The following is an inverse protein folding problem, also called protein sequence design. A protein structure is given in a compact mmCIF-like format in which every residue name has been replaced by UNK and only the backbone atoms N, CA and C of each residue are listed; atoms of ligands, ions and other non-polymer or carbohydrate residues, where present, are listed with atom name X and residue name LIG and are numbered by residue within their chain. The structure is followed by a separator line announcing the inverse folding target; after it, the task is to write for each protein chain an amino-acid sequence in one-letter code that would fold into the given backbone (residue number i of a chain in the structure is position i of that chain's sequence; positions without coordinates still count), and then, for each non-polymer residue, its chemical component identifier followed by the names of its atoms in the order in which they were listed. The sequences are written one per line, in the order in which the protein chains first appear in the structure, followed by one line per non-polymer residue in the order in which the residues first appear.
data_IF_845560647215
#
_entry.id   IF_845560647215
#
_cell.length_a   1.000
_cell.length_b   1.000
_cell.length_c   1.000
_cell.angle_alpha   90.00
_cell.angle_beta   90.00
_cell.angle_gamma   90.00
#
_symmetry.space_group_name_H-M   'P 1'
#
loop_
_entity.id
_entity.type
_entity.pdbx_description
1 polymer ?
#
# COMPACT_ATOMS: atom_id res chain seq x y z
N UNK A 1 24.78 0.23 -89.38
CA UNK A 1 25.38 1.33 -90.19
C UNK A 1 23.94 2.80 -89.94
N UNK A 2 24.18 3.69 -88.83
CA UNK A 2 23.40 4.44 -88.76
C UNK A 2 23.33 5.48 -87.15
N UNK A 3 24.45 6.71 -87.59
CA UNK A 3 25.47 7.43 -86.74
C UNK A 3 24.22 8.23 -85.83
N UNK A 4 25.10 8.29 -84.98
CA UNK A 4 24.75 9.17 -83.40
C UNK A 4 24.35 10.42 -83.86
N UNK A 5 23.50 11.27 -83.04
CA UNK A 5 23.58 12.58 -82.42
C UNK A 5 22.66 12.85 -81.28
N UNK A 6 23.90 13.83 -80.44
CA UNK A 6 23.01 14.72 -79.58
C UNK A 6 21.40 14.71 -79.09
N UNK A 7 21.25 14.43 -77.64
CA UNK A 7 21.14 15.52 -76.83
C UNK A 7 21.40 15.14 -75.37
N UNK A 8 22.57 16.66 -75.04
CA UNK A 8 23.34 16.76 -73.62
C UNK A 8 21.55 17.35 -73.06
N UNK A 9 22.00 17.41 -71.23
CA UNK A 9 21.37 18.22 -70.18
C UNK A 9 19.94 17.70 -69.83
N UNK A 10 19.67 17.47 -68.41
CA UNK A 10 19.51 18.14 -67.19
C UNK A 10 19.43 17.07 -66.43
N UNK A 11 19.59 18.44 -65.33
CA UNK A 11 18.28 17.97 -64.31
C UNK A 11 19.41 17.45 -63.15
N UNK A 12 19.87 17.96 -62.44
CA UNK A 12 19.81 18.12 -60.81
C UNK A 12 18.61 18.52 -60.44
N UNK A 13 18.36 17.46 -59.64
CA UNK A 13 17.10 17.95 -57.99
C UNK A 13 17.20 16.82 -57.53
N UNK A 14 17.21 17.16 -56.12
CA UNK A 14 16.93 16.45 -54.92
C UNK A 14 17.50 15.73 -54.23
N UNK A 15 18.34 15.72 -53.01
CA UNK A 15 18.40 15.62 -52.11
C UNK A 15 16.80 15.97 -51.36
N UNK A 16 16.16 14.73 -51.19
CA UNK A 16 15.12 14.59 -50.22
C UNK A 16 15.75 14.54 -49.04
N UNK A 17 15.60 15.81 -48.00
CA UNK A 17 15.44 15.90 -46.86
C UNK A 17 14.46 14.63 -46.39
N UNK A 18 15.17 13.82 -45.75
CA UNK A 18 14.62 12.68 -44.26
C UNK A 18 13.92 13.24 -43.81
N UNK A 19 13.30 14.21 -43.38
CA UNK A 19 12.62 14.89 -42.34
C UNK A 19 12.10 13.43 -41.58
N UNK A 20 12.50 13.14 -40.48
CA UNK A 20 12.06 12.21 -39.41
C UNK A 20 10.93 13.02 -38.82
N UNK A 21 9.93 12.21 -39.44
CA UNK A 21 8.54 12.79 -38.77
C UNK A 21 8.57 11.55 -36.85
N UNK A 22 8.84 12.19 -35.71
CA UNK A 22 8.87 11.83 -34.71
C UNK A 22 7.09 11.89 -34.32
N UNK A 23 6.03 11.00 -34.29
CA UNK A 23 4.80 10.49 -34.46
C UNK A 23 5.08 10.81 -33.12
N UNK A 24 5.09 12.20 -32.43
CA UNK A 24 4.75 12.24 -31.30
C UNK A 24 2.86 11.50 -30.59
N UNK A 25 2.83 10.51 -30.23
CA UNK A 25 1.86 9.31 -29.93
C UNK A 25 1.01 10.06 -28.73
N UNK A 26 0.38 11.32 -28.60
CA UNK A 26 -0.44 11.83 -27.55
C UNK A 26 -1.41 10.79 -26.59
N UNK A 27 -0.78 10.21 -25.87
CA UNK A 27 -1.49 9.41 -25.34
C UNK A 27 -2.68 10.17 -24.56
N UNK A 28 -4.03 9.56 -25.07
CA UNK A 28 -5.22 10.16 -24.80
C UNK A 28 -5.50 9.97 -23.20
N UNK A 29 -5.73 10.89 -22.81
CA UNK A 29 -6.10 10.53 -21.15
C UNK A 29 -7.20 9.84 -21.17
N UNK A 30 -7.38 9.08 -21.01
CA UNK A 30 -8.70 7.99 -20.55
C UNK A 30 -9.42 8.33 -18.65
N UNK A 31 -10.04 9.37 -19.25
CA UNK A 31 -11.24 9.31 -18.36
C UNK A 31 -11.83 8.48 -17.70
N UNK A 32 -11.42 8.48 -16.46
CA UNK A 32 -11.83 7.09 -15.98
C UNK A 32 -13.59 7.30 -15.15
N UNK A 33 -14.33 6.58 -15.73
CA UNK A 33 -15.92 7.01 -15.56
C UNK A 33 -16.16 6.62 -13.88
N UNK A 34 -16.67 7.33 -13.47
CA UNK A 34 -17.24 7.23 -11.87
C UNK A 34 -18.34 6.24 -11.64
N UNK A 35 -17.46 5.12 -11.15
CA UNK A 35 -17.96 3.94 -10.92
C UNK A 35 -18.90 3.75 -9.67
N UNK A 36 -20.80 3.67 -9.92
CA UNK A 36 -21.38 3.45 -8.96
C UNK A 36 -20.95 2.74 -7.93
N UNK A 37 -21.64 3.28 -6.99
CA UNK A 37 -21.14 2.93 -5.42
C UNK A 37 -22.43 1.39 -5.54
N UNK A 38 -21.60 0.37 -5.43
CA UNK A 38 -22.15 -0.97 -4.94
C UNK A 38 -22.85 -1.29 -4.36
N UNK A 39 -24.51 -1.00 -3.52
CA UNK A 39 -25.25 -1.29 -2.51
C UNK A 39 -25.05 -2.09 -1.83
N UNK A 40 -24.81 -3.52 -1.98
CA UNK A 40 -23.73 -5.17 -1.72
C UNK A 40 -22.81 -4.87 -0.81
N UNK A 41 -22.07 -4.03 -1.28
CA UNK A 41 -20.55 -3.33 -0.03
C UNK A 41 -20.87 -2.32 0.57
N UNK A 42 -22.28 -1.74 0.74
CA UNK A 42 -22.21 -0.45 1.93
C UNK A 42 -23.28 -1.34 2.69
N UNK A 43 -24.03 -2.46 2.43
CA UNK A 43 -24.87 -3.37 3.32
C UNK A 43 -23.40 -4.20 4.33
N UNK A 44 -22.43 -4.90 3.50
CA UNK A 44 -21.69 -5.08 4.11
C UNK A 44 -20.73 -4.63 4.88
N UNK A 45 -20.39 -3.75 4.95
CA UNK A 45 -19.62 -2.25 5.53
C UNK A 45 -20.23 -2.56 7.15
N UNK A 46 -21.50 -2.12 6.88
CA UNK A 46 -22.22 -1.84 8.04
C UNK A 46 -22.74 -3.06 8.84
N UNK A 47 -22.90 -4.22 8.33
CA UNK A 47 -22.83 -5.15 8.80
C UNK A 47 -21.97 -5.92 9.54
N UNK A 48 -20.93 -5.40 9.18
CA UNK A 48 -19.81 -5.77 9.63
C UNK A 48 -19.07 -5.22 10.67
N UNK A 49 -19.51 -3.81 10.52
CA UNK A 49 -19.12 -2.91 11.48
C UNK A 49 -20.32 -3.22 12.81
N UNK A 50 -21.26 -3.65 12.76
CA UNK A 50 -22.36 -4.01 14.19
C UNK A 50 -21.56 -5.54 14.34
N UNK A 51 -21.42 -6.38 13.91
CA UNK A 51 -21.00 -7.94 13.30
C UNK A 51 -19.50 -8.17 13.36
N UNK A 52 -18.63 -7.73 14.72
CA UNK A 52 -17.11 -7.65 13.94
C UNK A 52 -16.81 -9.38 13.45
N UNK A 53 -17.24 -10.31 14.43
CA UNK A 53 -17.07 -11.69 14.46
C UNK A 53 -18.02 -12.74 13.43
N UNK A 54 -18.36 -11.95 12.50
CA UNK A 54 -19.70 -12.77 12.17
C UNK A 54 -18.55 -13.47 10.25
N UNK A 55 -19.32 -14.44 10.25
CA UNK A 55 -18.80 -15.08 9.19
C UNK A 55 -18.94 -14.99 7.79
N UNK A 56 -18.74 -14.94 6.70
CA UNK A 56 -19.42 -14.63 5.60
C UNK A 56 -20.50 -15.40 5.45
N UNK A 57 -20.99 -16.76 5.84
CA UNK A 57 -21.97 -17.66 5.82
C UNK A 57 -23.34 -16.66 5.77
N UNK A 58 -23.18 -15.79 7.39
CA UNK A 58 -24.16 -15.25 8.16
C UNK A 58 -24.27 -13.86 7.39
N UNK A 59 -23.50 -13.11 7.19
CA UNK A 59 -23.50 -12.34 6.07
C UNK A 59 -24.53 -12.17 4.77
N UNK A 60 -24.22 -13.09 3.68
CA UNK A 60 -24.88 -14.18 2.75
C UNK A 60 -26.17 -14.31 2.94
N UNK A 61 -26.29 -14.69 4.26
CA UNK A 61 -28.27 -14.91 5.10
C UNK A 61 -28.72 -13.77 5.03
N UNK A 62 -28.16 -12.86 5.78
CA UNK A 62 -28.56 -11.39 5.70
C UNK A 62 -28.80 -10.58 4.89
N UNK A 63 -28.15 -10.95 3.36
CA UNK A 63 -28.13 -10.25 2.70
C UNK A 63 -28.79 -10.67 1.55
N UNK A 64 -29.24 -12.18 1.45
CA UNK A 64 -30.39 -12.46 0.74
C UNK A 64 -31.92 -11.77 1.45
N UNK A 65 -32.15 -12.12 2.54
CA UNK A 65 -33.55 -11.12 3.18
C UNK A 65 -33.33 -9.98 2.94
N UNK A 66 -32.17 -8.76 2.70
CA UNK A 66 -32.27 -7.98 1.74
C UNK A 66 -32.43 -7.67 -0.01
N UNK A 67 -32.68 -8.52 -0.52
CA UNK A 67 -32.45 -9.38 -1.72
C UNK A 67 -31.16 -8.67 -2.10
N UNK A 68 -29.88 -8.73 -2.18
CA UNK A 68 -28.77 -8.29 -2.40
C UNK A 68 -27.62 -9.73 -2.55
N UNK A 69 -27.06 -9.52 -3.60
CA UNK A 69 -26.27 -10.86 -4.21
C UNK A 69 -24.94 -10.77 -3.31
N UNK A 70 -24.66 -11.07 -2.96
CA UNK A 70 -22.60 -10.91 -2.32
C UNK A 70 -21.73 -11.80 -2.38
N UNK A 71 -20.35 -11.48 -2.84
CA UNK A 71 -20.11 -12.20 -3.81
C UNK A 71 -18.54 -12.22 -2.49
N UNK A 72 -18.16 -13.60 -2.61
CA UNK A 72 -16.75 -13.73 -1.75
C UNK A 72 -15.72 -12.32 -1.66
N UNK A 73 -15.60 -12.24 -2.73
CA UNK A 73 -14.50 -11.26 -3.29
C UNK A 73 -15.00 -9.71 -2.74
N UNK A 74 -16.14 -9.60 -1.95
CA UNK A 74 -16.66 -8.26 -1.29
C UNK A 74 -16.40 -8.42 -0.68
N UNK A 75 -16.40 -9.33 0.65
CA UNK A 75 -16.69 -10.01 1.91
C UNK A 75 -15.03 -9.47 2.03
N UNK A 76 -14.16 -9.76 1.71
CA UNK A 76 -12.24 -9.81 1.51
C UNK A 76 -12.00 -8.67 1.57
N UNK A 77 -12.79 -7.61 0.16
CA UNK A 77 -12.49 -5.93 0.52
C UNK A 77 -12.89 -5.22 1.55
N UNK A 78 -14.13 -5.86 1.93
CA UNK A 78 -14.50 -4.97 3.29
C UNK A 78 -13.82 -5.71 4.89
N UNK A 79 -13.72 -6.33 4.83
CA UNK A 79 -12.13 -6.95 5.96
C UNK A 79 -11.19 -6.16 5.79
N UNK A 80 -10.63 -5.50 4.47
CA UNK A 80 -9.43 -5.17 4.33
C UNK A 80 -9.93 -3.79 4.63
N UNK A 81 -10.87 -3.52 4.17
CA UNK A 81 -10.95 -1.92 4.32
C UNK A 81 -11.37 -1.27 5.71
N UNK A 82 -12.23 -2.50 6.60
CA UNK A 82 -12.07 -2.17 8.20
C UNK A 82 -10.72 -2.60 8.47
N UNK A 83 -9.68 -3.01 8.33
CA UNK A 83 -8.21 -3.35 8.71
C UNK A 83 -7.92 -4.62 9.36
N UNK A 84 -9.36 -5.39 9.25
CA UNK A 84 -9.66 -6.90 9.74
C UNK A 84 -8.06 -8.00 9.25
N UNK A 85 -8.02 -7.99 8.37
CA UNK A 85 -7.57 -8.67 7.09
C UNK A 85 -5.73 -7.84 6.77
N UNK A 86 -4.78 -8.58 7.17
CA UNK A 86 -3.66 -7.96 6.54
C UNK A 86 -3.32 -7.83 4.73
N UNK A 87 -3.63 -6.63 4.46
CA UNK A 87 -3.49 -6.33 2.75
C UNK A 87 -2.46 -6.96 2.41
N UNK A 88 -2.01 -7.90 1.34
CA UNK A 88 -1.06 -8.60 0.78
C UNK A 88 0.11 -7.42 0.30
N UNK A 89 1.14 -7.98 -0.33
CA UNK A 89 2.28 -6.93 -0.39
C UNK A 89 1.71 -6.49 -2.37
N UNK A 90 0.57 -6.72 -2.54
CA UNK A 90 0.21 -5.89 -4.15
C UNK A 90 -0.73 -4.68 -4.44
N UNK A 91 -0.86 -4.60 -5.62
CA UNK A 91 -1.83 -3.27 -6.22
C UNK A 91 -3.17 -3.44 -5.47
N UNK A 92 -3.26 -4.18 -4.67
CA UNK A 92 -4.60 -3.71 -3.71
C UNK A 92 -5.03 -2.78 -2.71
N UNK A 93 -3.87 -3.18 -1.84
CA UNK A 93 -3.05 -2.13 -1.04
C UNK A 93 -2.96 -0.68 -1.11
N UNK A 94 -2.63 -0.03 -2.55
CA UNK A 94 -2.53 1.04 -3.03
C UNK A 94 -4.18 1.92 -3.60
N UNK A 95 -4.91 1.14 -4.49
CA UNK A 95 -5.89 1.39 -4.49
C UNK A 95 -7.06 1.23 -3.20
N UNK A 96 -6.97 0.23 -2.09
CA UNK A 96 -7.83 0.62 -1.07
C UNK A 96 -7.21 2.06 -0.23
N UNK A 97 -6.00 2.11 -0.39
CA UNK A 97 -5.61 3.67 0.50
C UNK A 97 -5.93 4.63 -0.25
N UNK A 98 -6.14 4.94 -1.36
CA UNK A 98 -6.79 6.17 -2.58
C UNK A 98 -8.22 6.00 -2.09
N UNK A 99 -9.09 4.88 -2.27
CA UNK A 99 -10.14 4.62 -1.97
C UNK A 99 -10.68 5.63 -0.06
N UNK A 100 -9.81 4.59 0.51
CA UNK A 100 -9.90 5.47 2.24
C UNK A 100 -9.84 7.07 2.41
N UNK A 101 -8.62 7.32 1.80
CA UNK A 101 -8.42 9.37 1.35
C UNK A 101 -9.40 9.71 0.54
N UNK A 102 -9.87 9.44 -0.08
CA UNK A 102 -11.53 10.23 -0.66
C UNK A 102 -12.24 10.26 -0.34
N UNK A 103 -12.95 9.29 0.90
CA UNK A 103 -14.60 9.76 2.07
C UNK A 103 -13.89 10.14 3.06
N UNK A 104 -12.58 10.53 3.46
CA UNK A 104 -12.10 11.90 4.44
C UNK A 104 -11.23 13.17 4.24
N UNK A 105 -11.95 13.69 2.66
CA UNK A 105 -12.30 14.96 2.16
C UNK A 105 -13.03 15.54 2.39
N UNK A 106 -13.57 15.36 3.51
CA UNK A 106 -15.08 16.59 3.65
C UNK A 106 -14.90 16.49 5.96
N UNK A 107 -13.50 16.57 6.10
CA UNK A 107 -13.45 16.63 7.70
C UNK A 107 -11.95 17.97 7.63
N UNK A 108 -12.46 18.71 7.52
CA UNK A 108 -11.77 20.31 8.13
C UNK A 108 -10.80 19.94 8.84
N UNK A 109 -9.44 19.77 9.16
CA UNK A 109 -8.40 20.27 9.85
C UNK A 109 -8.38 19.77 11.24
N UNK A 110 -7.17 18.47 11.60
CA UNK A 110 -6.54 18.98 12.97
C UNK A 110 -4.81 18.30 12.43
N UNK A 111 -4.24 19.65 12.72
CA UNK A 111 -2.86 19.57 12.45
C UNK A 111 -2.08 18.61 13.01
N UNK A 112 -1.47 17.66 12.09
CA UNK A 112 0.16 17.41 12.85
C UNK A 112 0.89 17.36 11.94
N UNK A 113 2.04 18.08 12.25
CA UNK A 113 3.26 18.17 11.71
C UNK A 113 4.04 16.79 11.36
N UNK A 114 3.78 17.15 10.04
CA UNK A 114 5.07 16.04 9.42
C UNK A 114 6.17 16.27 9.85
N UNK A 115 7.20 15.93 10.55
CA UNK A 115 8.36 16.24 10.95
C UNK A 115 8.86 15.20 9.96
N UNK A 116 10.11 15.62 8.88
CA UNK A 116 10.76 14.52 8.44
C UNK A 116 11.05 14.80 7.23
N UNK A 117 11.85 16.13 6.89
CA UNK A 117 12.68 16.22 5.85
C UNK A 117 13.27 15.57 5.61
N UNK A 118 13.91 14.90 4.55
CA UNK A 118 15.05 13.99 4.45
C UNK A 118 15.85 14.48 4.92
N UNK A 119 16.95 13.67 5.87
CA UNK A 119 18.05 14.04 6.16
C UNK A 119 19.03 14.21 5.45
N UNK A 120 20.10 15.16 5.11
CA UNK A 120 21.26 15.27 3.82
C UNK A 120 22.31 14.01 4.06
N UNK A 121 22.94 13.35 3.29
CA UNK A 121 23.97 12.62 3.33
C UNK A 121 25.12 12.61 4.34
N UNK A 122 25.09 11.56 5.27
CA UNK A 122 26.01 11.96 6.49
C UNK A 122 25.15 11.63 7.63
N UNK A 123 24.05 12.09 7.98
CA UNK A 123 23.73 11.44 9.40
C UNK A 123 23.40 9.85 9.63
N UNK A 124 24.34 8.90 10.78
CA UNK A 124 24.01 7.54 10.81
C UNK A 124 22.72 7.69 11.26
N UNK A 125 21.83 6.73 11.34
CA UNK A 125 20.86 6.22 12.00
C UNK A 125 20.97 6.01 13.78
N UNK A 126 20.47 7.32 14.03
CA UNK A 126 19.95 6.88 15.77
C UNK A 126 19.36 5.20 16.02
N UNK A 127 20.06 4.01 15.50
CA UNK A 127 19.72 3.17 16.31
C UNK A 127 20.20 3.55 17.79
N UNK A 128 18.47 3.72 18.63
CA UNK A 128 18.77 3.58 19.61
C UNK A 128 19.19 1.96 20.22
N UNK A 129 20.21 2.32 20.83
CA UNK A 129 21.20 1.04 21.28
C UNK A 129 19.95 1.05 22.42
N UNK A 130 19.16 -0.62 22.35
CA UNK A 130 18.48 -1.08 23.28
C UNK A 130 19.37 -1.99 23.83
N UNK A 131 19.88 -1.35 24.86
CA UNK A 131 20.20 -1.48 25.91
C UNK A 131 19.34 -2.98 26.66
N UNK A 132 19.54 -4.17 26.17
CA UNK A 132 19.36 -4.92 26.75
C UNK A 132 20.61 -5.24 28.23
N UNK A 133 19.74 -5.11 29.06
CA UNK A 133 20.37 -5.60 30.45
C UNK A 133 20.37 -7.16 30.49
N UNK A 134 21.63 -7.58 30.19
CA UNK A 134 22.25 -9.16 30.97
C UNK A 134 22.56 -9.02 31.94
N UNK A 135 21.83 -10.10 33.29
CA UNK A 135 22.24 -10.02 34.59
C UNK A 135 23.04 -11.53 34.66
N UNK A 136 24.30 -11.67 34.14
CA UNK A 136 24.84 -12.82 34.29
C UNK A 136 24.00 -13.52 35.74
N UNK A 137 24.10 -14.80 35.41
CA UNK A 137 23.78 -16.29 36.40
C UNK A 137 22.12 -15.59 37.22
N UNK A 138 21.47 -14.86 36.84
CA UNK A 138 19.92 -14.80 37.00
C UNK A 138 19.14 -15.73 36.40
N UNK A 139 18.21 -16.47 37.35
CA UNK A 139 17.93 -17.44 36.87
C UNK A 139 16.19 -16.78 36.08
N UNK A 140 15.57 -17.67 35.11
CA UNK A 140 14.52 -17.53 34.23
C UNK A 140 13.54 -17.21 35.36
N UNK A 141 13.74 -17.30 36.29
CA UNK A 141 12.56 -16.89 37.33
C UNK A 141 12.46 -15.21 37.71
N UNK A 142 14.08 -15.16 37.80
CA UNK A 142 14.69 -13.76 38.73
C UNK A 142 13.87 -12.90 37.30
N UNK A 143 14.52 -13.13 36.21
CA UNK A 143 14.11 -12.04 34.96
C UNK A 143 12.82 -12.12 34.24
N UNK A 144 12.15 -12.92 35.02
CA UNK A 144 10.22 -12.91 34.84
C UNK A 144 9.85 -12.15 35.85
N UNK A 145 10.06 -12.25 36.91
CA UNK A 145 9.83 -11.58 37.95
C UNK A 145 9.93 -9.89 37.53
N UNK A 146 11.49 -9.90 37.13
CA UNK A 146 12.06 -8.21 36.79
C UNK A 146 11.18 -7.76 35.87
N UNK A 147 10.87 -8.50 34.74
CA UNK A 147 9.77 -8.05 33.65
C UNK A 147 8.23 -7.62 34.62
N UNK A 148 7.95 -8.53 35.16
CA UNK A 148 6.68 -8.18 35.26
C UNK A 148 6.19 -7.08 36.96
N UNK A 149 7.90 -6.48 37.48
CA UNK A 149 7.86 -5.44 38.17
C UNK A 149 7.46 -4.45 36.69
N UNK A 150 8.53 -4.52 36.30
CA UNK A 150 9.02 -3.23 34.73
C UNK A 150 7.31 -3.21 34.41
N UNK A 151 6.53 -3.94 33.61
CA UNK A 151 5.52 -3.97 33.21
C UNK A 151 3.75 -3.20 33.94
N UNK A 152 4.16 -3.11 35.30
CA UNK A 152 3.77 -2.10 35.88
C UNK A 152 3.57 -0.64 35.44
N UNK A 153 5.04 -0.39 34.80
CA UNK A 153 5.14 1.16 34.05
C UNK A 153 5.34 1.01 32.96
N UNK A 154 6.04 -0.24 32.26
CA UNK A 154 6.53 -0.08 30.87
C UNK A 154 6.20 -1.44 29.97
N UNK A 155 7.02 -1.53 28.85
CA UNK A 155 7.14 -3.08 27.95
C UNK A 155 8.14 -4.04 28.47
N UNK A 156 8.74 -4.12 29.17
CA UNK A 156 9.65 -5.02 29.71
C UNK A 156 9.36 -6.36 28.65
N UNK A 157 10.54 -7.15 27.62
CA UNK A 157 10.19 -8.34 27.09
C UNK A 157 11.24 -9.53 27.36
N UNK A 158 11.33 -11.04 27.73
CA UNK A 158 12.15 -11.45 27.60
C UNK A 158 12.61 -11.96 26.49
N UNK A 159 13.90 -11.89 26.02
CA UNK A 159 14.51 -12.70 24.66
C UNK A 159 15.52 -13.57 24.85
N UNK A 160 15.41 -14.82 24.41
CA UNK A 160 16.96 -15.69 24.23
C UNK A 160 17.06 -15.41 23.10
N UNK A 161 18.88 -14.92 23.10
CA UNK A 161 20.03 -14.61 21.94
C UNK A 161 20.97 -15.72 21.54
N UNK A 162 20.41 -17.55 22.32
CA UNK A 162 21.11 -18.68 22.10
C UNK A 162 22.56 -19.35 22.94
N UNK A 163 22.67 -17.97 24.18
CA UNK A 163 23.37 -17.84 25.05
C UNK A 163 22.78 -17.69 25.92
N UNK A 164 21.98 -16.53 26.46
CA UNK A 164 21.86 -16.14 27.59
C UNK A 164 20.41 -15.74 27.68
N UNK A 165 19.87 -15.51 28.63
CA UNK A 165 17.67 -14.65 28.86
C UNK A 165 18.54 -12.93 28.69
N UNK A 166 17.69 -12.36 27.97
CA UNK A 166 18.12 -10.96 28.24
C UNK A 166 16.59 -9.95 28.50
N UNK A 167 16.95 -9.47 29.44
CA UNK A 167 15.18 -8.50 29.26
C UNK A 167 16.00 -7.40 28.80
N UNK A 168 14.41 -7.06 27.27
CA UNK A 168 14.14 -6.03 26.68
C UNK A 168 13.19 -4.87 26.79
N UNK A 169 13.24 -3.96 27.60
CA UNK A 169 12.45 -2.70 27.81
C UNK A 169 12.55 -1.75 26.46
#
# INVERSE_FOLDING_TARGET
MGSPDAYTKNKTRKTKMRATRKTTKRKAKKTTAKKQPNPAFDFLVKFMKRRPKAIYADAAAAAKRSRLKIYPVMWGRAQLLLGRVKAGKGKLKAKMKAAARKTKATRKKVTKKRVGRPRGPGRPRKSASREGLSVPGASVEELQALVDALNAGGKASLRYDGSEWTVVV
#
